data_IF_847195873056
#
_entry.id   IF_847195873056
#
_cell.length_a   1.000
_cell.length_b   1.000
_cell.length_c   1.000
_cell.angle_alpha   90.00
_cell.angle_beta   90.00
_cell.angle_gamma   90.00
#
_symmetry.space_group_name_H-M   'P 1'
#
loop_
_entity.id
_entity.type
_entity.pdbx_description
1 polymer ?
#
# COMPACT_ATOMS: atom_id res chain seq x y z
N UNK A 1 15.37 -18.96 -63.02
CA UNK A 1 14.80 -19.66 -61.64
C UNK A 1 15.67 -18.71 -60.59
N UNK A 2 14.86 -17.65 -60.41
CA UNK A 2 15.15 -16.54 -59.04
C UNK A 2 14.63 -17.29 -58.00
N UNK A 3 15.23 -17.68 -56.74
CA UNK A 3 14.19 -17.81 -55.28
C UNK A 3 14.23 -16.27 -54.69
N UNK A 4 13.39 -15.83 -54.55
CA UNK A 4 13.21 -14.72 -53.24
C UNK A 4 13.70 -14.90 -51.78
N UNK A 5 14.38 -14.75 -50.85
CA UNK A 5 14.35 -14.90 -49.86
C UNK A 5 13.75 -14.03 -48.88
N UNK A 6 12.62 -14.29 -48.82
CA UNK A 6 12.17 -13.21 -47.65
C UNK A 6 12.63 -13.60 -46.67
N UNK A 7 13.24 -12.18 -45.74
CA UNK A 7 13.91 -11.76 -44.95
C UNK A 7 12.54 -11.65 -43.83
N UNK A 8 11.82 -12.02 -42.71
CA UNK A 8 11.13 -11.78 -41.78
C UNK A 8 11.80 -11.18 -40.86
N UNK A 9 11.71 -9.82 -40.16
CA UNK A 9 12.26 -8.94 -39.46
C UNK A 9 11.17 -8.86 -38.23
N UNK A 10 11.46 -9.71 -37.63
CA UNK A 10 10.89 -9.91 -35.88
C UNK A 10 11.67 -8.54 -34.94
N UNK A 11 10.12 -7.99 -34.68
CA UNK A 11 10.42 -6.73 -34.08
C UNK A 11 10.14 -7.54 -32.78
N UNK A 12 11.25 -7.35 -32.22
CA UNK A 12 11.68 -7.43 -30.35
C UNK A 12 10.76 -6.45 -29.75
N UNK A 13 9.54 -6.11 -29.18
CA UNK A 13 8.84 -5.30 -28.37
C UNK A 13 9.66 -5.83 -27.05
N UNK A 14 10.40 -4.67 -26.56
CA UNK A 14 11.37 -4.76 -25.24
C UNK A 14 10.20 -3.95 -24.31
N UNK A 15 9.17 -4.45 -23.47
CA UNK A 15 8.44 -4.36 -22.42
C UNK A 15 9.34 -3.23 -21.45
N UNK A 16 9.47 -2.31 -21.50
CA UNK A 16 10.11 -1.60 -20.27
C UNK A 16 8.79 -1.85 -19.13
N UNK A 17 9.34 -3.47 -18.29
CA UNK A 17 9.01 -2.83 -16.92
C UNK A 17 9.00 -2.10 -15.99
N UNK A 18 8.36 -0.73 -15.99
CA UNK A 18 8.33 0.35 -14.56
C UNK A 18 9.08 -0.59 -13.13
N UNK A 19 10.37 -0.48 -13.48
CA UNK A 19 10.75 -0.74 -11.70
C UNK A 19 10.19 0.76 -10.96
N UNK A 20 9.27 -0.03 -10.12
CA UNK A 20 8.65 1.15 -8.76
C UNK A 20 9.98 1.02 -8.22
N UNK A 21 10.59 2.21 -8.08
CA UNK A 21 11.86 2.20 -6.74
C UNK A 21 11.52 1.72 -5.41
N UNK A 22 12.05 0.83 -5.37
CA UNK A 22 11.77 0.59 -3.74
C UNK A 22 11.75 1.76 -2.40
N UNK A 23 10.62 1.79 -1.91
CA UNK A 23 10.86 2.97 -0.97
C UNK A 23 11.78 3.03 0.42
N UNK A 24 12.55 3.94 0.90
CA UNK A 24 13.35 3.68 2.33
C UNK A 24 12.73 3.79 3.55
N UNK A 25 13.01 2.95 3.96
CA UNK A 25 12.46 2.40 5.09
C UNK A 25 12.79 3.49 6.78
N UNK A 26 14.36 4.39 6.08
CA UNK A 26 14.56 5.08 7.80
C UNK A 26 13.65 6.53 7.25
N UNK A 27 13.75 6.54 5.67
CA UNK A 27 12.65 7.95 5.48
C UNK A 27 11.23 7.55 5.69
N UNK A 28 10.83 6.58 5.43
CA UNK A 28 9.40 6.08 5.81
C UNK A 28 8.89 6.44 7.41
N UNK A 29 9.79 5.64 8.10
CA UNK A 29 9.96 6.39 9.23
C UNK A 29 9.50 7.83 9.49
N UNK A 30 9.89 8.88 8.69
CA UNK A 30 9.76 9.95 9.04
C UNK A 30 8.49 10.52 8.50
N UNK A 31 8.16 10.08 7.49
CA UNK A 31 6.80 9.81 6.60
C UNK A 31 5.74 9.61 8.09
N UNK A 32 5.84 8.30 8.45
CA UNK A 32 4.83 7.79 9.44
C UNK A 32 4.53 9.04 10.74
N UNK A 33 5.81 9.62 10.92
CA UNK A 33 5.06 10.85 11.82
C UNK A 33 3.90 11.15 11.78
N UNK A 34 3.16 11.51 10.40
CA UNK A 34 2.26 11.45 10.58
C UNK A 34 0.78 11.03 10.85
N UNK A 35 0.91 9.53 10.83
CA UNK A 35 0.58 8.69 11.66
C UNK A 35 0.58 8.53 12.81
N UNK A 36 1.21 8.52 13.48
CA UNK A 36 1.55 8.37 14.63
C UNK A 36 0.63 8.17 15.91
N UNK A 37 0.02 9.80 15.36
CA UNK A 37 -1.13 10.14 16.54
C UNK A 37 -2.48 8.91 16.95
N UNK A 38 -2.68 8.45 15.78
CA UNK A 38 -3.65 7.22 15.42
C UNK A 38 -2.70 5.90 15.26
N UNK A 39 -1.71 5.76 15.04
CA UNK A 39 -1.50 4.42 14.47
C UNK A 39 -0.22 3.99 15.86
N UNK A 40 0.10 2.66 16.12
CA UNK A 40 1.01 1.87 16.10
C UNK A 40 1.64 1.15 15.24
N UNK A 41 3.05 0.78 14.60
CA UNK A 41 3.36 0.26 13.78
C UNK A 41 4.43 -0.80 14.28
N UNK A 42 4.80 -0.74 15.24
CA UNK A 42 5.65 -1.57 16.10
C UNK A 42 4.96 -2.69 17.10
N UNK A 43 4.03 -2.37 17.63
CA UNK A 43 3.47 -3.60 18.04
C UNK A 43 1.89 -3.65 18.09
N UNK A 44 1.25 -4.57 18.15
CA UNK A 44 -0.06 -4.77 18.37
C UNK A 44 -1.13 -3.76 19.11
N UNK A 45 -0.51 -3.16 19.45
CA UNK A 45 -1.31 -2.11 20.61
C UNK A 45 -2.46 -0.77 19.25
N UNK A 46 -3.52 -1.19 19.47
CA UNK A 46 -4.63 -0.03 18.82
C UNK A 46 -4.43 1.61 19.74
N UNK A 47 -4.86 1.96 19.06
CA UNK A 47 -4.91 3.64 19.66
C UNK A 47 -6.19 4.02 18.98
N UNK A 48 -6.44 5.50 18.41
CA UNK A 48 -7.63 6.14 17.59
C UNK A 48 -7.98 4.82 16.45
N UNK A 49 -6.84 4.56 15.39
CA UNK A 49 -6.85 3.57 14.58
C UNK A 49 -6.28 2.40 15.33
N UNK A 50 -6.67 1.19 14.15
CA UNK A 50 -5.87 -0.14 14.29
C UNK A 50 -4.37 0.04 14.50
N UNK A 51 -4.25 -1.06 14.83
CA UNK A 51 -2.27 -1.63 15.03
C UNK A 51 -1.59 -1.37 13.47
N UNK A 52 -0.76 -0.77 13.07
CA UNK A 52 -0.35 -1.27 11.70
C UNK A 52 0.83 -2.51 11.74
N UNK A 53 1.67 -3.36 12.92
CA UNK A 53 2.32 -4.11 12.84
C UNK A 53 1.70 -5.10 12.12
N UNK A 54 2.19 -5.46 10.72
CA UNK A 54 1.69 -6.98 10.09
C UNK A 54 0.73 -6.41 9.10
N UNK A 55 0.33 -5.41 8.60
CA UNK A 55 -0.41 -4.41 8.26
C UNK A 55 -0.47 -5.19 6.52
N UNK A 56 0.83 -5.13 5.67
CA UNK A 56 1.33 -5.67 4.67
C UNK A 56 0.68 -6.48 4.04
N UNK A 57 -0.30 -7.21 3.57
CA UNK A 57 -0.76 -8.30 3.55
C UNK A 57 -1.65 -8.50 3.85
N UNK A 58 -2.34 -7.99 4.92
CA UNK A 58 -3.53 -8.72 6.16
C UNK A 58 -4.57 -7.78 5.45
N UNK A 59 -5.83 -8.58 5.16
CA UNK A 59 -7.03 -8.23 4.63
C UNK A 59 -7.24 -6.79 5.65
N UNK A 60 -7.81 -6.14 4.73
CA UNK A 60 -9.07 -4.70 5.33
C UNK A 60 -9.92 -5.15 6.42
N UNK A 61 -9.78 -4.63 7.09
CA UNK A 61 -10.85 -4.30 8.27
C UNK A 61 -10.59 -5.56 8.82
N UNK A 62 -9.44 -6.21 9.19
CA UNK A 62 -9.30 -7.76 9.88
C UNK A 62 -8.54 -7.40 10.89
N UNK A 63 -7.87 -6.67 11.34
CA UNK A 63 -6.96 -6.43 12.71
C UNK A 63 -8.03 -6.76 13.94
N UNK A 64 -7.74 -8.12 14.76
CA UNK A 64 -8.20 -8.92 15.50
C UNK A 64 -9.05 -7.98 16.77
N UNK A 65 -8.04 -6.78 17.51
CA UNK A 65 -8.23 -5.76 18.52
C UNK A 65 -9.00 -5.01 18.16
N UNK A 66 -9.52 -4.87 16.90
CA UNK A 66 -10.01 -3.58 16.39
C UNK A 66 -11.31 -3.81 15.58
N UNK A 67 -11.50 -5.29 15.47
CA UNK A 67 -12.97 -5.56 15.28
C UNK A 67 -13.93 -4.63 15.23
N UNK A 68 -14.67 -4.78 16.56
CA UNK A 68 -15.81 -3.76 16.76
C UNK A 68 -15.50 -2.45 16.30
N UNK A 69 -14.46 -1.86 15.66
CA UNK A 69 -14.00 -0.06 15.69
C UNK A 69 -13.55 0.36 14.17
N UNK A 70 -14.16 -0.86 13.41
CA UNK A 70 -13.84 -0.45 12.22
C UNK A 70 -14.86 0.10 11.59
N UNK A 71 -15.00 1.10 10.47
CA UNK A 71 -16.00 1.70 9.93
C UNK A 71 -16.77 0.54 9.32
N UNK A 72 -18.01 1.09 8.96
CA UNK A 72 -18.95 -0.05 7.85
C UNK A 72 -17.82 -0.47 6.56
N UNK A 73 -17.58 0.65 5.49
CA UNK A 73 -17.29 1.08 4.52
C UNK A 73 -15.46 -0.19 4.47
N UNK A 74 -14.80 0.04 5.82
CA UNK A 74 -13.62 -1.31 5.86
C UNK A 74 -13.94 -2.51 5.50
N UNK A 75 -14.95 -2.79 6.78
CA UNK A 75 -15.78 -4.35 6.51
C UNK A 75 -16.05 -4.59 4.98
N UNK A 76 -16.55 -3.80 4.45
CA UNK A 76 -17.04 -4.33 3.50
C UNK A 76 -16.02 -4.57 2.02
N UNK A 77 -15.01 -3.00 2.33
CA UNK A 77 -13.75 -3.49 1.55
C UNK A 77 -13.25 -4.64 1.84
N UNK A 78 -13.12 -5.09 3.01
CA UNK A 78 -12.11 -6.32 3.27
C UNK A 78 -13.20 -7.61 2.85
N UNK A 79 -14.55 -7.75 2.76
CA UNK A 79 -15.59 -8.22 2.54
C UNK A 79 -15.44 -8.65 1.07
N UNK A 80 -15.31 -7.70 0.78
CA UNK A 80 -15.18 -7.60 -1.38
C UNK A 80 -13.62 -8.46 -1.78
N UNK A 81 -12.59 -8.73 -0.51
CA UNK A 81 -11.55 -9.27 -0.76
C UNK A 81 -10.02 -7.90 -0.94
N UNK A 82 -10.49 -7.12 -0.43
CA UNK A 82 -9.22 -5.89 -0.27
C UNK A 82 -8.18 -6.60 0.49
N UNK A 83 -6.84 -6.70 0.02
CA UNK A 83 -5.74 -6.58 1.26
C UNK A 83 -4.72 -5.68 0.55
N UNK A 84 -4.15 -5.25 1.67
CA UNK A 84 -3.05 -4.24 1.97
C UNK A 84 -2.21 -4.96 1.15
N UNK A 85 -2.04 -5.46 -0.07
CA UNK A 85 -0.54 -5.23 -0.71
C UNK A 85 0.31 -4.02 -1.17
N UNK A 86 1.46 -3.84 -1.28
CA UNK A 86 2.11 -2.57 -1.85
C UNK A 86 0.81 -1.25 -2.81
N UNK A 87 0.91 -2.08 -3.64
CA UNK A 87 -0.41 -1.15 -4.51
C UNK A 87 -1.72 -0.90 -3.92
N UNK A 88 -2.34 -1.73 -3.64
CA UNK A 88 -3.21 -1.53 -2.82
C UNK A 88 -3.30 -0.14 -1.90
N UNK A 89 -2.06 0.12 -0.76
CA UNK A 89 -1.77 0.47 -0.01
C UNK A 89 -1.29 1.76 -0.14
N UNK A 90 -0.50 1.96 -2.16
CA UNK A 90 -0.36 3.07 -2.41
C UNK A 90 -1.67 3.96 -2.57
N UNK A 91 -2.57 3.21 -3.08
CA UNK A 91 -4.12 4.11 -3.65
C UNK A 91 -4.30 4.21 -2.46
N UNK A 92 -4.36 3.58 -1.59
CA UNK A 92 -5.38 4.09 -0.01
C UNK A 92 -4.91 5.54 0.36
N UNK A 93 -3.13 5.53 0.63
CA UNK A 93 -2.89 6.11 1.14
C UNK A 93 -2.43 7.69 -0.05
N UNK A 94 -2.91 7.55 -1.09
CA UNK A 94 -2.60 8.85 -1.94
C UNK A 94 -4.31 9.56 -1.77
N UNK A 95 -5.25 8.37 -1.42
CA UNK A 95 -6.61 9.01 -1.70
C UNK A 95 -7.62 7.61 -0.54
N UNK A 96 -7.41 8.05 0.37
CA UNK A 96 -7.77 7.01 1.68
C UNK A 96 -10.00 6.99 1.32
N UNK A 97 -10.61 8.18 1.19
CA UNK A 97 -12.04 7.90 0.68
C UNK A 97 -12.53 7.71 -0.02
N UNK A 98 -11.54 7.81 -1.70
CA UNK A 98 -11.57 7.18 -2.81
C UNK A 98 -11.64 5.83 -2.77
N UNK A 99 -10.44 5.29 -2.28
CA UNK A 99 -10.57 3.84 -2.05
C UNK A 99 -11.15 3.45 -1.16
N UNK A 100 -11.82 3.60 0.01
CA UNK A 100 -12.37 3.00 0.60
C UNK A 100 -13.69 3.99 1.74
N UNK A 101 -14.65 3.91 0.45
CA UNK A 101 -15.90 5.17 0.39
C UNK A 101 -16.34 4.48 2.15
N UNK A 102 -16.62 5.44 2.98
CA UNK A 102 -17.32 5.65 4.25
C UNK A 102 -16.06 4.98 5.49
N UNK A 103 -14.80 4.91 4.95
CA UNK A 103 -14.10 4.95 6.39
C UNK A 103 -14.18 6.34 7.16
N UNK A 104 -13.57 6.00 8.17
CA UNK A 104 -13.32 7.03 9.53
C UNK A 104 -12.44 7.46 9.56
N UNK A 105 -11.14 7.30 8.70
CA UNK A 105 -9.83 7.97 9.18
C UNK A 105 -9.53 9.60 8.84
N UNK A 106 -9.69 10.34 9.46
CA UNK A 106 -9.29 11.79 9.53
C UNK A 106 -8.40 12.05 8.60
N UNK A 107 -7.84 11.71 7.73
CA UNK A 107 -6.95 12.12 7.07
C UNK A 107 -6.90 11.93 5.41
N UNK A 108 -6.73 13.21 4.58
CA UNK A 108 -6.99 13.28 2.93
C UNK A 108 -6.03 12.55 2.01
N UNK A 109 -4.62 12.23 2.71
CA UNK A 109 -3.60 11.43 1.33
C UNK A 109 -2.47 11.97 1.49
N UNK A 110 -1.66 11.60 1.02
CA UNK A 110 0.20 11.55 0.59
C UNK A 110 0.13 11.99 -0.89
N UNK A 111 0.38 13.16 -1.19
CA UNK A 111 1.15 13.84 -2.25
C UNK A 111 2.17 13.02 -3.03
N UNK A 112 2.81 13.76 -2.14
CA UNK A 112 4.55 12.80 -2.92
C UNK A 112 4.45 11.66 -3.48
N UNK A 113 4.85 10.60 -4.48
CA UNK A 113 5.03 9.33 -4.63
C UNK A 113 5.89 8.87 -3.93
N UNK A 114 7.23 9.75 -3.51
CA UNK A 114 8.24 8.99 -2.37
C UNK A 114 7.78 9.07 -1.45
N UNK A 115 6.84 9.85 -0.35
CA UNK A 115 6.76 9.63 0.62
C UNK A 115 5.63 8.54 0.82
N UNK A 116 4.89 8.15 -0.16
CA UNK A 116 4.23 7.00 -0.16
C UNK A 116 5.22 5.57 -0.40
N UNK A 117 5.80 5.53 -1.51
CA UNK A 117 6.88 4.34 -1.41
C UNK A 117 7.44 4.22 -0.04
N UNK A 118 7.77 5.41 0.42
CA UNK A 118 8.72 4.92 1.96
C UNK A 118 8.55 4.93 2.88
N UNK A 119 6.70 5.29 3.08
CA UNK A 119 6.45 4.68 4.35
C UNK A 119 5.50 3.44 4.08
N UNK A 120 5.62 2.67 3.01
CA UNK A 120 4.80 1.34 2.33
C UNK A 120 6.31 0.27 2.69
N UNK A 121 7.57 0.91 2.83
CA UNK A 121 8.48 0.32 3.14
C UNK A 121 8.80 0.49 4.11
N UNK A 122 8.84 1.25 5.40
CA UNK A 122 8.76 0.98 6.48
C UNK A 122 8.14 0.23 7.13
N UNK A 123 6.57 -0.12 6.67
CA UNK A 123 5.78 -0.66 7.10
C UNK A 123 5.76 -2.08 6.84
N UNK A 124 6.31 -2.35 5.64
CA UNK A 124 6.79 -3.48 5.50
C UNK A 124 8.14 -3.95 6.04
N UNK A 125 8.88 -3.26 6.43
CA UNK A 125 10.58 -3.65 6.94
C UNK A 125 9.91 -4.48 8.76
N UNK A 126 11.00 -5.66 8.97
CA UNK A 126 11.02 -6.43 10.15
C UNK A 126 12.43 -6.66 10.14
N UNK A 127 13.26 -6.26 11.12
CA UNK A 127 12.40 -5.16 12.03
C UNK A 127 12.39 -3.93 11.16
N UNK A 128 11.70 -2.78 12.13
CA UNK A 128 11.88 -1.42 11.74
C UNK A 128 12.77 -0.82 11.85
N UNK A 129 13.66 0.36 11.31
CA UNK A 129 14.28 1.21 11.56
C UNK A 129 14.07 2.02 12.68
#
# INVERSE_FOLDING_TARGET
MLRAISSATAFLIAGALAAHADGDAALGKKVFNRCIACHEATSDHDKVGPHLLGVVGRTAGTADSYLSRYSQGMKDAGAAGLVWDEANLAEYLRAPRQKVPGNKMAFSGLTSDDDIANVIAYLKADPKP
#
